data_IF_313111620710
#
_entry.id   IF_313111620710
#
_cell.length_a   1.000
_cell.length_b   1.000
_cell.length_c   1.000
_cell.angle_alpha   90.00
_cell.angle_beta   90.00
_cell.angle_gamma   90.00
#
_symmetry.space_group_name_H-M   'P 1'
#
loop_
_entity.id
_entity.type
_entity.pdbx_description
1 polymer ?
#
# COMPACT_ATOMS: atom_id res chain seq x y z
N UNK A 1 -6.90 9.46 -8.27
CA UNK A 1 -7.01 10.28 -7.13
C UNK A 1 -7.06 11.53 -7.08
N UNK A 2 -6.91 12.46 -7.73
CA UNK A 2 -6.87 13.80 -6.92
C UNK A 2 -8.24 14.25 -7.64
N UNK A 3 -9.04 13.37 -8.45
CA UNK A 3 -10.07 13.87 -8.91
C UNK A 3 -11.66 13.64 -7.79
N UNK A 4 -10.91 12.50 -7.10
CA UNK A 4 -12.26 12.08 -6.43
C UNK A 4 -11.76 12.53 -5.23
N UNK A 5 -10.49 13.13 -4.61
CA UNK A 5 -10.63 13.96 -3.46
C UNK A 5 -11.14 15.59 -3.49
N UNK A 6 -11.04 16.09 -4.70
CA UNK A 6 -11.78 17.21 -5.24
C UNK A 6 -13.53 17.07 -5.10
N UNK A 7 -14.21 15.59 -5.56
CA UNK A 7 -15.35 15.21 -5.60
C UNK A 7 -15.83 15.02 -3.93
N UNK A 8 -14.72 14.94 -3.47
CA UNK A 8 -15.37 14.54 -1.42
C UNK A 8 -15.22 15.82 -0.59
N UNK A 9 -14.30 16.55 -1.19
CA UNK A 9 -14.11 17.77 -0.35
C UNK A 9 -13.38 17.70 0.71
N UNK A 10 -12.32 17.32 0.62
CA UNK A 10 -11.74 16.70 2.01
C UNK A 10 -10.20 17.16 1.70
N UNK A 11 -9.86 17.71 3.32
CA UNK A 11 -8.03 17.66 2.97
C UNK A 11 -7.67 16.57 2.91
N UNK A 12 -6.60 16.53 2.32
CA UNK A 12 -6.10 14.78 1.95
C UNK A 12 -4.50 15.62 2.17
N UNK A 13 -3.92 14.70 3.21
CA UNK A 13 -2.68 14.55 3.36
C UNK A 13 -1.97 13.09 2.69
N UNK A 14 -0.53 13.28 1.99
CA UNK A 14 0.14 12.26 1.58
C UNK A 14 1.52 11.90 1.87
N UNK A 15 2.19 10.84 2.42
CA UNK A 15 3.08 10.72 3.13
C UNK A 15 4.15 9.95 1.95
N UNK A 16 5.11 10.75 1.95
CA UNK A 16 6.14 10.26 1.08
C UNK A 16 7.01 9.73 2.85
N UNK A 17 6.91 8.59 2.49
CA UNK A 17 7.34 7.55 3.82
C UNK A 17 9.07 7.63 3.58
N UNK A 18 10.10 7.20 4.70
CA UNK A 18 11.20 7.67 4.94
C UNK A 18 12.00 6.62 3.42
N UNK A 19 12.82 7.34 3.10
CA UNK A 19 13.30 7.02 1.40
C UNK A 19 12.87 7.19 0.60
N UNK A 20 11.17 7.88 0.14
CA UNK A 20 10.87 8.06 -0.88
C UNK A 20 10.74 9.65 -0.90
N UNK A 21 10.77 10.10 -2.31
CA UNK A 21 10.46 11.10 -2.76
C UNK A 21 11.69 12.22 -1.79
N UNK A 22 11.50 13.41 -1.32
CA UNK A 22 12.64 14.17 -0.49
C UNK A 22 12.94 13.66 0.70
N UNK A 23 12.17 12.66 1.66
CA UNK A 23 11.70 12.24 2.69
C UNK A 23 13.30 11.44 3.13
N UNK A 24 13.81 11.79 4.13
CA UNK A 24 15.29 11.15 4.90
C UNK A 24 14.84 9.66 4.83
N UNK A 25 15.69 9.03 4.46
CA UNK A 25 16.21 7.85 4.64
C UNK A 25 16.38 7.50 6.35
N UNK A 26 15.12 6.27 6.76
CA UNK A 26 15.04 5.64 7.71
C UNK A 26 16.00 4.04 7.94
N UNK A 27 17.00 3.41 7.41
CA UNK A 27 17.36 2.49 7.37
C UNK A 27 16.61 1.36 8.57
N UNK A 28 16.00 0.43 8.40
CA UNK A 28 15.81 -1.05 9.53
C UNK A 28 14.58 -0.62 9.94
N UNK A 29 13.92 1.01 9.63
CA UNK A 29 12.60 0.98 10.13
C UNK A 29 11.60 -0.05 10.22
N UNK A 30 10.47 -0.55 11.04
CA UNK A 30 9.51 -1.26 11.55
C UNK A 30 7.92 -0.40 10.49
N UNK A 31 7.27 -1.30 9.98
CA UNK A 31 5.79 -0.91 9.69
C UNK A 31 5.10 0.09 11.06
N UNK A 32 5.38 -0.11 12.40
CA UNK A 32 4.90 0.99 13.17
C UNK A 32 5.47 1.95 13.11
N UNK A 33 6.95 2.47 13.18
CA UNK A 33 7.71 3.65 12.72
C UNK A 33 6.62 4.46 12.09
N UNK A 34 6.00 4.54 11.10
CA UNK A 34 5.31 5.22 10.64
C UNK A 34 4.48 6.66 10.95
N UNK A 35 3.58 5.99 12.27
CA UNK A 35 3.28 6.56 13.51
C UNK A 35 3.73 7.64 14.23
N UNK A 36 5.02 7.74 14.04
CA UNK A 36 5.85 9.03 14.47
C UNK A 36 6.03 10.52 13.10
N UNK A 37 6.27 9.88 12.39
CA UNK A 37 6.01 10.67 11.13
C UNK A 37 4.41 11.29 11.09
N UNK A 38 3.31 10.22 11.36
CA UNK A 38 2.23 10.97 10.43
C UNK A 38 1.73 11.70 11.85
N UNK A 39 2.20 11.17 13.20
CA UNK A 39 1.64 12.41 14.64
C UNK A 39 1.91 13.65 14.14
N UNK A 40 3.80 13.98 13.64
CA UNK A 40 3.89 15.07 13.49
C UNK A 40 3.29 15.65 12.22
N UNK A 41 2.89 15.21 11.42
CA UNK A 41 1.88 15.56 9.53
C UNK A 41 0.78 16.58 10.50
N UNK A 42 -0.31 15.32 11.25
CA UNK A 42 -1.48 15.47 11.90
C UNK A 42 -1.26 17.12 12.52
N UNK A 43 -0.28 17.15 13.68
CA UNK A 43 -0.02 18.28 14.47
C UNK A 43 0.28 19.56 14.05
N UNK A 44 1.40 19.53 13.01
CA UNK A 44 1.44 20.61 11.75
C UNK A 44 0.09 21.04 10.89
N UNK A 45 -0.89 20.10 10.62
CA UNK A 45 -1.41 20.67 10.34
C UNK A 45 -3.23 20.82 10.85
N UNK A 46 -2.92 20.92 12.29
CA UNK A 46 -4.10 20.80 13.34
C UNK A 46 -5.17 20.35 13.77
N UNK A 47 -5.09 19.35 13.11
CA UNK A 47 -5.71 17.69 13.15
C UNK A 47 -5.80 17.67 14.13
N UNK A 48 -7.30 17.19 15.23
CA UNK A 48 -7.18 16.53 16.25
C UNK A 48 -7.78 14.92 15.94
N UNK A 49 -7.96 15.24 15.04
CA UNK A 49 -8.50 13.55 14.33
C UNK A 49 -8.47 13.43 12.89
N UNK A 50 -8.74 12.66 12.81
CA UNK A 50 -8.13 12.31 10.92
C UNK A 50 -8.92 10.86 10.71
N UNK A 51 -8.93 10.21 9.30
CA UNK A 51 -9.06 9.02 8.86
C UNK A 51 -7.90 8.81 7.82
N UNK A 52 -7.72 7.26 7.94
CA UNK A 52 -6.72 6.63 7.32
C UNK A 52 -6.67 5.98 6.41
N UNK A 53 -6.18 5.83 5.43
CA UNK A 53 -5.95 4.48 4.32
C UNK A 53 -4.54 4.33 3.90
N UNK A 54 -4.28 3.50 3.47
CA UNK A 54 -3.31 2.76 2.70
C UNK A 54 -3.83 1.59 1.81
N UNK A 55 -2.96 1.83 0.37
CA UNK A 55 -2.94 0.83 -0.56
C UNK A 55 -2.25 -0.49 -1.19
N UNK A 56 -1.79 -1.16 -0.94
CA UNK A 56 -0.98 -2.40 -1.43
C UNK A 56 -0.06 -2.33 0.10
N UNK A 57 0.90 -2.04 -0.47
CA UNK A 57 2.40 -1.94 0.84
C UNK A 57 2.30 -0.36 1.66
N UNK A 58 0.98 0.39 1.67
CA UNK A 58 0.48 1.07 2.38
C UNK A 58 -0.56 0.86 3.46
N UNK A 59 -1.14 -0.14 3.19
CA UNK A 59 -2.12 -0.36 3.99
C UNK A 59 -1.56 -1.24 5.60
N UNK A 60 -0.17 -1.86 5.69
CA UNK A 60 -0.02 -2.49 6.83
C UNK A 60 0.39 -1.10 7.79
N UNK A 61 0.98 0.01 6.98
CA UNK A 61 1.55 1.24 7.61
C UNK A 61 0.01 2.08 8.14
N UNK A 62 -1.38 2.25 7.25
CA UNK A 62 -2.64 2.62 7.64
C UNK A 62 -2.86 1.67 8.80
N UNK A 63 -3.04 0.64 8.96
CA UNK A 63 -2.96 -0.32 10.32
C UNK A 63 -2.50 -0.28 11.47
N UNK A 64 -1.08 -0.15 11.07
CA UNK A 64 -0.38 0.57 12.32
C UNK A 64 -0.87 2.15 13.21
N UNK A 65 -1.29 2.94 11.92
CA UNK A 65 -1.86 4.17 12.70
C UNK A 65 -3.03 3.92 13.41
N UNK A 66 -4.33 2.73 13.11
CA UNK A 66 -5.12 2.33 13.59
C UNK A 66 -5.23 1.67 14.97
N UNK A 67 -4.04 0.99 15.13
CA UNK A 67 -3.73 0.15 16.20
C UNK A 67 -2.98 1.06 17.53
N UNK A 68 -2.17 2.42 16.74
CA UNK A 68 -1.61 2.95 17.49
C UNK A 68 -2.26 4.50 17.74
N UNK A 69 -2.90 4.53 16.98
CA UNK A 69 -3.39 6.05 17.61
C UNK A 69 -5.07 6.05 17.78
N UNK A 70 -5.67 4.85 18.21
CA UNK A 70 -7.02 4.68 18.18
C UNK A 70 -8.39 6.32 18.94
N UNK A 71 -7.31 7.07 19.20
CA UNK A 71 -7.81 7.96 20.17
C UNK A 71 -8.03 9.42 18.82
N UNK A 72 -7.23 9.59 17.96
CA UNK A 72 -6.86 10.95 16.92
C UNK A 72 -7.45 9.76 15.77
N UNK A 73 -7.26 8.52 14.85
CA UNK A 73 -7.92 7.80 13.91
C UNK A 73 -9.17 7.72 14.02
N UNK A 74 -9.93 7.84 13.35
CA UNK A 74 -11.79 7.64 13.15
C UNK A 74 -11.84 6.49 12.57
N UNK A 75 -11.52 6.37 11.42
CA UNK A 75 -11.56 4.99 10.29
C UNK A 75 -10.09 4.58 9.59
N UNK A 76 -9.98 3.61 9.54
CA UNK A 76 -9.09 3.25 9.05
C UNK A 76 -9.68 1.79 7.37
N UNK A 77 -8.87 3.00 6.55
CA UNK A 77 -9.09 1.43 5.16
C UNK A 77 -8.26 0.90 4.42
N UNK A 78 -7.64 -0.73 5.23
CA UNK A 78 -6.62 -1.20 4.33
C UNK A 78 -6.92 -1.89 2.58
N UNK A 79 -6.23 -1.66 1.72
CA UNK A 79 -6.94 -1.27 0.55
C UNK A 79 -5.31 -2.42 0.09
N UNK A 80 -5.68 -3.62 -0.62
CA UNK A 80 -5.35 -4.81 -1.50
C UNK A 80 -4.06 -4.68 -1.07
N UNK A 81 -4.26 -4.20 0.81
CA UNK A 81 -2.70 -4.67 1.44
C UNK A 81 -2.97 -6.55 1.91
N UNK A 82 -1.00 -6.13 2.46
CA UNK A 82 -1.06 -7.70 2.74
C UNK A 82 -1.01 -8.10 4.44
N UNK A 83 -1.26 -9.20 4.51
CA UNK A 83 -1.17 -9.14 6.24
C UNK A 83 0.14 -9.48 6.96
N UNK A 84 0.60 -9.54 8.44
CA UNK A 84 1.62 -9.74 8.84
C UNK A 84 2.34 -10.75 8.67
N UNK A 85 3.96 -10.99 8.34
CA UNK A 85 4.63 -11.81 7.48
C UNK A 85 4.38 -13.25 8.29
N UNK A 86 4.19 -12.98 10.08
CA UNK A 86 4.12 -13.68 10.83
C UNK A 86 2.23 -14.45 11.52
N UNK A 87 1.88 -13.58 10.06
CA UNK A 87 0.01 -14.13 10.45
C UNK A 87 0.31 -15.56 10.71
N UNK A 88 0.06 -16.45 11.73
CA UNK A 88 -0.26 -17.66 12.08
C UNK A 88 -1.40 -18.57 11.28
N UNK A 89 -1.06 -19.35 10.75
CA UNK A 89 -2.42 -19.95 9.72
C UNK A 89 -2.53 -19.61 8.35
N UNK A 90 -1.62 -18.53 7.83
CA UNK A 90 -1.37 -17.77 6.58
C UNK A 90 -0.17 -18.61 6.11
N UNK A 91 -0.45 -19.31 4.78
CA UNK A 91 0.30 -18.96 3.82
C UNK A 91 0.87 -17.88 3.08
N UNK A 92 1.84 -17.05 3.54
CA UNK A 92 1.72 -15.70 2.81
C UNK A 92 2.21 -15.62 1.37
N UNK A 93 2.87 -16.62 1.02
CA UNK A 93 2.91 -16.68 -0.53
C UNK A 93 1.62 -16.83 -1.59
N UNK A 94 1.58 -17.75 -0.65
CA UNK A 94 0.04 -18.84 -1.53
C UNK A 94 -0.86 -18.38 -2.60
N UNK A 95 -0.58 -18.30 -3.50
CA UNK A 95 -1.42 -17.51 -5.00
C UNK A 95 -0.62 -16.11 -5.16
N UNK A 96 0.57 -15.42 -4.13
CA UNK A 96 1.56 -14.80 -4.87
C UNK A 96 1.87 -14.91 -6.00
N UNK A 97 2.31 -13.77 -7.51
CA UNK A 97 3.19 -13.62 -8.33
C UNK A 97 3.90 -14.20 -8.24
N UNK A 98 4.71 -14.91 -9.28
CA UNK A 98 6.17 -14.97 -9.08
C UNK A 98 7.05 -13.99 -8.77
N UNK A 99 6.70 -12.60 -9.99
CA UNK A 99 8.16 -11.91 -9.07
C UNK A 99 7.78 -11.35 -7.90
N UNK A 100 6.45 -11.15 -7.08
CA UNK A 100 6.49 -10.29 -5.93
C UNK A 100 7.22 -11.42 -5.08
N UNK A 101 6.71 -12.91 -5.22
CA UNK A 101 7.35 -14.03 -3.86
C UNK A 101 9.28 -13.92 -4.50
N UNK A 102 9.24 -13.68 -6.05
CA UNK A 102 10.97 -13.41 -5.90
C UNK A 102 11.54 -11.89 -4.94
N UNK A 103 11.07 -10.71 -5.49
CA UNK A 103 11.06 -9.19 -4.45
C UNK A 103 11.12 -10.11 -2.93
N UNK A 104 10.03 -10.18 -2.56
CA UNK A 104 9.66 -10.20 -0.95
C UNK A 104 10.74 -11.30 -0.15
N UNK A 105 11.30 -12.30 -0.98
CA UNK A 105 11.90 -13.43 -0.49
C UNK A 105 13.86 -13.21 -0.19
N UNK A 106 13.67 -12.13 -1.35
CA UNK A 106 15.14 -11.27 -1.58
C UNK A 106 14.74 -10.51 -0.37
N UNK A 107 13.90 -9.54 -0.25
CA UNK A 107 13.86 -8.61 1.14
C UNK A 107 13.90 -9.10 2.20
N UNK A 108 13.89 -10.10 2.68
CA UNK A 108 13.98 -11.23 3.51
C UNK A 108 15.13 -11.45 4.01
N UNK A 109 16.18 -11.41 2.89
CA UNK A 109 17.75 -11.82 3.15
C UNK A 109 18.35 -10.83 3.54
N UNK A 110 17.58 -9.41 3.08
CA UNK A 110 18.07 -8.05 3.85
C UNK A 110 18.49 -7.15 2.39
N UNK A 111 19.04 -5.93 2.14
CA UNK A 111 19.32 -4.90 1.88
C UNK A 111 20.15 -5.30 0.41
N UNK A 112 21.49 -6.05 1.17
CA UNK A 112 22.43 -6.35 0.21
C UNK A 112 22.05 -7.41 -0.61
N UNK A 113 21.26 -8.58 -0.57
CA UNK A 113 20.85 -9.08 -1.13
C UNK A 113 19.44 -9.12 -2.59
N UNK A 114 18.77 -7.56 -1.86
CA UNK A 114 17.63 -7.18 -2.45
C UNK A 114 17.79 -5.92 -3.66
N UNK A 115 18.90 -5.21 -2.88
CA UNK A 115 18.98 -4.04 -4.01
C UNK A 115 18.98 -4.06 -5.36
N UNK A 116 19.91 -5.02 -5.63
CA UNK A 116 20.61 -5.31 -7.28
C UNK A 116 19.15 -5.41 -7.80
N UNK A 117 18.14 -6.00 -7.31
CA UNK A 117 16.91 -6.61 -7.86
C UNK A 117 15.90 -5.14 -8.27
N UNK A 118 15.36 -4.67 -7.27
CA UNK A 118 15.13 -2.92 -7.26
C UNK A 118 15.81 -2.33 -8.26
N UNK A 119 16.89 -2.02 -8.10
CA UNK A 119 17.66 -0.66 -8.86
C UNK A 119 17.09 -1.45 -10.41
N UNK A 120 17.38 -2.67 -10.52
CA UNK A 120 17.08 -3.26 -12.07
C UNK A 120 15.43 -3.07 -12.24
N UNK A 121 14.89 -3.08 -11.41
CA UNK A 121 13.13 -3.07 -11.60
C UNK A 121 13.24 -1.58 -11.77
N UNK A 122 13.24 -0.67 -10.65
CA UNK A 122 13.08 0.56 -11.53
C UNK A 122 13.65 1.18 -12.37
N UNK A 123 14.62 0.95 -13.30
CA UNK A 123 15.33 1.02 -14.34
C UNK A 123 14.14 0.61 -15.50
N UNK A 124 13.61 -0.57 -15.10
CA UNK A 124 12.98 -1.49 -16.30
C UNK A 124 11.53 -0.91 -16.41
N UNK A 125 10.91 -0.19 -15.14
CA UNK A 125 9.83 0.43 -15.25
C UNK A 125 9.97 1.94 -15.58
N UNK A 126 10.97 2.35 -15.49
CA UNK A 126 11.32 4.09 -16.06
C UNK A 126 11.02 4.04 -17.49
N UNK A 127 12.54 2.88 -18.38
CA UNK A 127 12.30 2.29 -19.58
C UNK A 127 11.06 2.23 -20.33
N UNK A 128 10.15 0.96 -19.63
CA UNK A 128 8.91 0.22 -20.18
C UNK A 128 8.09 2.18 -20.27
N UNK A 129 7.66 2.30 -19.03
CA UNK A 129 6.17 3.41 -19.38
C UNK A 129 7.09 5.13 -20.72
N UNK A 130 8.32 5.18 -20.73
CA UNK A 130 8.76 6.07 -21.44
C UNK A 130 8.74 5.57 -23.18
N UNK A 131 8.18 4.19 -23.05
CA UNK A 131 7.95 3.30 -24.33
C UNK A 131 6.45 3.41 -24.44
N UNK A 132 5.74 3.37 -23.36
CA UNK A 132 4.32 3.48 -23.75
C UNK A 132 4.03 2.03 -23.20
N UNK A 133 5.02 0.92 -22.12
CA UNK A 133 4.45 -0.38 -21.66
C UNK A 133 4.14 0.00 -20.28
N UNK A 134 3.97 -1.13 -19.75
CA UNK A 134 3.88 -1.12 -18.30
C UNK A 134 4.58 -1.02 -17.40
N UNK A 135 5.04 -0.58 -16.12
CA UNK A 135 6.28 -0.59 -15.62
C UNK A 135 5.95 -1.92 -14.31
N UNK A 136 5.53 -3.32 -14.61
CA UNK A 136 5.86 -4.16 -14.30
C UNK A 136 5.77 -5.46 -15.41
N UNK A 137 6.90 -6.09 -14.93
CA UNK A 137 7.64 -7.02 -16.24
C UNK A 137 6.17 -8.11 -15.96
N UNK A 138 6.33 -9.07 -17.12
CA UNK A 138 5.43 -10.15 -17.44
C UNK A 138 5.84 -10.87 -16.08
N UNK A 139 7.50 -11.37 -15.32
CA UNK A 139 7.00 -12.14 -13.93
C UNK A 139 5.87 -12.06 -12.74
N UNK A 140 5.05 -10.66 -12.89
CA UNK A 140 3.79 -10.46 -12.32
C UNK A 140 2.73 -10.86 -12.74
N UNK A 141 2.90 -11.52 -13.72
CA UNK A 141 1.78 -12.49 -14.08
C UNK A 141 0.26 -11.83 -13.90
N UNK A 142 0.16 -10.27 -14.41
CA UNK A 142 -1.18 -9.48 -14.00
C UNK A 142 -2.55 -9.99 -14.37
N UNK A 143 -3.29 -9.83 -13.61
CA UNK A 143 -4.95 -10.58 -14.41
C UNK A 143 -4.49 -9.62 -15.69
N UNK A 144 -5.71 -10.02 -15.98
CA UNK A 144 -6.13 -8.65 -17.61
C UNK A 144 -6.93 -7.72 -17.38
N UNK A 145 -7.70 -7.55 -16.00
CA UNK A 145 -8.65 -6.28 -15.51
C UNK A 145 -7.13 -5.74 -14.93
N UNK A 146 -6.20 -5.91 -14.27
CA UNK A 146 -4.93 -4.95 -13.91
C UNK A 146 -4.30 -4.18 -14.90
N UNK A 147 -4.18 -5.26 -15.67
CA UNK A 147 -3.58 -4.75 -17.15
C UNK A 147 -4.10 -3.52 -17.95
N UNK A 148 -5.65 -3.77 -18.22
CA UNK A 148 -6.78 -2.89 -18.78
C UNK A 148 -6.27 -1.63 -17.91
N UNK A 149 -6.55 -1.71 -16.57
CA UNK A 149 -6.59 -0.07 -15.28
C UNK A 149 -5.10 0.44 -15.26
N UNK A 150 -4.08 -0.63 -15.55
CA UNK A 150 -2.53 0.16 -15.85
C UNK A 150 -2.47 0.87 -17.30
N UNK A 151 -2.91 0.44 -17.81
CA UNK A 151 -3.10 0.82 -19.34
C UNK A 151 -3.63 2.32 -19.24
N UNK A 152 -5.02 2.31 -19.03
CA UNK A 152 -6.14 3.67 -18.47
C UNK A 152 -5.36 4.53 -17.99
N UNK A 153 -4.25 4.34 -17.07
CA UNK A 153 -3.43 5.16 -15.99
C UNK A 153 -2.16 5.61 -16.96
N UNK A 154 -1.92 5.07 -17.19
CA UNK A 154 -0.67 4.95 -18.47
C UNK A 154 -0.95 5.96 -19.89
N UNK A 155 -2.28 6.70 -19.91
CA UNK A 155 -2.93 7.13 -20.94
C UNK A 155 -3.18 8.86 -20.11
N UNK A 156 -3.12 9.11 -18.86
CA UNK A 156 -3.39 9.66 -17.97
C UNK A 156 -2.76 11.01 -18.06
N UNK A 157 -2.43 11.90 -18.42
CA UNK A 157 -1.68 13.05 -18.64
C UNK A 157 -0.19 13.35 -17.04
N UNK A 158 0.31 13.32 -17.34
CA UNK A 158 1.47 13.26 -16.22
C UNK A 158 1.76 11.91 -15.90
N UNK A 159 1.23 10.80 -16.04
CA UNK A 159 1.42 9.58 -15.39
C UNK A 159 2.83 9.04 -15.46
N UNK A 160 3.32 8.93 -16.51
CA UNK A 160 4.73 9.03 -17.32
C UNK A 160 5.62 9.97 -16.13
N UNK A 161 5.56 11.11 -16.03
CA UNK A 161 6.24 11.47 -15.62
C UNK A 161 6.73 11.46 -13.89
N UNK A 162 5.12 11.19 -13.30
CA UNK A 162 5.16 10.69 -12.19
C UNK A 162 6.27 9.47 -11.86
N UNK A 163 5.72 8.07 -12.36
CA UNK A 163 6.34 7.05 -12.87
C UNK A 163 8.01 7.43 -12.63
N UNK A 164 8.62 7.96 -13.30
CA UNK A 164 9.51 8.49 -14.08
C UNK A 164 10.60 9.21 -12.40
N UNK A 165 9.53 10.11 -11.85
CA UNK A 165 10.00 10.94 -10.88
C UNK A 165 9.84 10.22 -9.59
N UNK A 166 9.35 8.88 -9.04
CA UNK A 166 9.11 8.13 -8.05
C UNK A 166 10.41 7.36 -8.38
N UNK A 167 10.93 7.20 -9.33
CA UNK A 167 11.81 5.88 -9.64
C UNK A 167 13.41 6.64 -10.08
N UNK A 168 13.51 8.04 -9.55
CA UNK A 168 14.68 8.65 -10.13
C UNK A 168 15.19 9.52 -8.82
N UNK A 169 14.34 9.63 -7.86
CA UNK A 169 14.66 10.04 -6.49
C UNK A 169 15.75 8.69 -5.71
N UNK A 170 16.01 7.01 -5.86
CA UNK A 170 16.25 6.13 -5.45
C UNK A 170 15.60 5.04 -5.12
N UNK A 171 15.87 4.11 -4.69
CA UNK A 171 15.40 2.67 -4.54
C UNK A 171 14.90 2.31 -3.36
N UNK A 172 15.14 3.23 -1.72
CA UNK A 172 15.68 2.83 -0.65
C UNK A 172 14.91 2.78 0.09
N UNK A 173 13.34 3.81 -0.05
CA UNK A 173 12.22 3.74 0.56
C UNK A 173 11.67 2.66 -0.06
N UNK A 174 11.40 2.06 -1.14
CA UNK A 174 11.03 0.47 -1.44
C UNK A 174 11.58 -0.74 -0.85
N UNK A 175 13.00 -0.57 -0.85
CA UNK A 175 13.70 -1.60 -0.33
C UNK A 175 13.67 -1.65 1.05
N UNK A 176 13.60 -0.05 2.01
CA UNK A 176 13.62 -0.72 3.05
C UNK A 176 11.61 -0.80 3.68
N UNK A 177 10.82 -0.60 2.88
CA UNK A 177 9.15 -1.02 2.97
C UNK A 177 9.56 -2.69 2.69
N UNK A 178 9.84 -3.10 1.79
CA UNK A 178 9.53 -4.75 1.71
C UNK A 178 10.52 -5.02 3.04
N UNK A 179 11.34 -4.72 3.35
CA UNK A 179 12.01 -5.57 4.07
C UNK A 179 11.40 -5.35 5.42
N UNK A 180 10.57 -3.64 5.33
CA UNK A 180 9.91 -4.11 6.92
C UNK A 180 7.80 -4.77 6.84
N UNK A 181 7.94 -5.18 5.59
CA UNK A 181 6.64 -5.76 5.35
C UNK A 181 7.09 -7.16 5.78
N UNK A 182 8.30 -7.74 5.57
CA UNK A 182 8.74 -9.24 5.40
C UNK A 182 9.27 -9.24 6.93
N UNK A 183 8.64 -8.31 8.43
CA UNK A 183 9.62 -8.24 9.45
C UNK A 183 8.57 -8.54 10.06
N UNK A 184 8.45 -8.94 11.87
CA UNK A 184 7.43 -8.29 12.83
C UNK A 184 7.04 -6.58 12.95
N UNK A 185 5.72 -6.56 12.53
CA UNK A 185 5.50 -5.23 12.02
C UNK A 185 5.63 -4.17 13.44
N UNK A 186 5.41 -4.81 14.39
CA UNK A 186 5.93 -3.67 15.95
C UNK A 186 4.45 -3.54 16.39
N UNK A 187 2.86 -3.54 15.92
CA UNK A 187 1.53 -3.65 16.33
C UNK A 187 1.00 -4.80 15.87
N UNK A 188 -0.37 -5.27 17.21
CA UNK A 188 -0.98 -6.22 16.77
C UNK A 188 -2.43 -5.89 15.96
N UNK A 189 -2.50 -6.22 14.89
CA UNK A 189 -4.07 -5.68 14.21
C UNK A 189 -4.97 -6.13 15.13
N UNK A 190 -4.68 -7.49 15.94
CA UNK A 190 -6.07 -8.08 16.78
C UNK A 190 -6.14 -7.13 17.53
N UNK A 191 -5.81 -5.64 18.05
CA UNK A 191 -5.59 -5.09 18.79
C UNK A 191 -6.49 -3.37 17.97
N UNK A 192 -6.77 -3.60 17.35
CA UNK A 192 -7.34 -2.44 16.76
C UNK A 192 -8.92 -2.35 16.94
N UNK A 193 -9.37 -1.23 17.66
CA UNK A 193 -10.41 -0.46 17.95
C UNK A 193 -11.37 0.15 17.17
N UNK A 194 -10.80 0.98 16.66
CA UNK A 194 -11.34 1.89 15.39
C UNK A 194 -12.25 0.87 14.60
N UNK A 195 -12.80 1.52 13.65
CA UNK A 195 -14.22 0.94 12.35
C UNK A 195 -12.61 0.78 11.20
N UNK A 196 -12.50 -0.49 11.06
CA UNK A 196 -11.62 -0.95 9.36
C UNK A 196 -12.32 -1.63 8.65
N UNK A 197 -11.90 -1.03 7.45
CA UNK A 197 -12.39 -1.63 6.05
C UNK A 197 -11.61 -2.77 5.77
N UNK A 198 -11.84 -3.40 4.96
CA UNK A 198 -10.63 -4.14 4.40
C UNK A 198 -11.34 -4.43 2.75
N UNK A 199 -10.26 -3.69 2.22
CA UNK A 199 -10.54 -3.80 0.45
C UNK A 199 -9.21 -4.80 -0.24
N UNK A 200 -10.05 -5.67 -1.24
CA UNK A 200 -9.15 -6.61 -1.68
C UNK A 200 -10.26 -7.66 -2.97
N UNK A 201 -9.21 -7.92 -3.98
CA UNK A 201 -9.74 -8.09 -5.18
C UNK A 201 -9.63 -9.67 -5.26
N UNK A 202 -10.56 -10.22 -5.71
CA UNK A 202 -10.27 -12.02 -5.64
C UNK A 202 -9.63 -12.38 -6.64
N UNK A 203 -9.32 -11.51 -8.00
CA UNK A 203 -8.37 -12.09 -8.55
C UNK A 203 -6.56 -11.42 -8.48
N UNK A 204 -6.69 -10.72 -7.75
CA UNK A 204 -5.00 -10.05 -6.82
C UNK A 204 -4.23 -10.96 -6.96
N UNK A 205 -2.81 -10.83 -7.65
CA UNK A 205 -1.80 -12.17 -7.80
C UNK A 205 -0.82 -11.22 -6.54
N UNK A 206 -0.99 -9.82 -6.44
CA UNK A 206 0.20 -8.80 -5.33
C UNK A 206 0.16 -9.25 -4.04
N UNK A 207 -1.45 -9.12 -3.65
CA UNK A 207 -1.56 -9.33 -2.72
C UNK A 207 -3.04 -10.17 -2.46
N UNK A 208 -2.90 -11.89 -2.82
CA UNK A 208 -4.18 -12.80 -3.07
C UNK A 208 -5.08 -12.03 -1.57
N UNK A 209 -5.83 -12.86 -1.50
CA UNK A 209 -7.73 -12.31 -1.17
C UNK A 209 -7.24 -13.30 0.10
N UNK A 210 -6.35 -14.01 0.03
CA UNK A 210 -6.09 -14.99 1.53
C UNK A 210 -5.72 -14.31 2.54
N UNK A 211 -5.44 -12.70 2.40
CA UNK A 211 -4.12 -11.74 3.31
C UNK A 211 -5.49 -10.94 3.52
N UNK A 212 -6.21 -10.55 2.99
CA UNK A 212 -7.74 -9.85 3.37
C UNK A 212 -8.58 -10.68 4.36
N UNK A 213 -8.77 -12.36 3.50
CA UNK A 213 -9.37 -12.91 5.08
C UNK A 213 -8.73 -13.49 6.21
N UNK A 214 -7.35 -13.05 5.93
CA UNK A 214 -6.72 -13.06 7.60
C UNK A 214 -7.32 -12.03 8.31
N UNK A 215 -6.80 -10.97 7.57
CA UNK A 215 -6.99 -9.39 8.87
C UNK A 215 -8.51 -9.24 9.19
N UNK A 216 -9.73 -9.84 7.98
CA UNK A 216 -11.02 -9.88 8.60
C UNK A 216 -11.15 -10.73 10.02
N UNK A 217 -10.48 -12.09 9.39
CA UNK A 217 -11.03 -13.03 10.77
C UNK A 217 -10.10 -12.50 11.61
N UNK A 218 -9.16 -11.26 11.85
CA UNK A 218 -8.36 -11.43 13.15
C UNK A 218 -8.38 -10.04 13.74
N UNK A 219 -9.09 -8.71 12.73
CA UNK A 219 -8.94 -7.44 13.56
C UNK A 219 -10.76 -7.42 13.95
N UNK A 220 -10.98 -7.03 15.18
CA UNK A 220 -12.29 -7.23 15.54
C UNK A 220 -13.47 -6.16 14.88
N UNK A 221 -14.39 -6.72 14.20
CA UNK A 221 -15.43 -5.68 13.36
C UNK A 221 -15.21 -5.18 12.19
N UNK A 222 -13.89 -5.73 11.43
CA UNK A 222 -13.60 -5.02 10.20
C UNK A 222 -14.41 -5.75 9.52
N UNK A 223 -14.47 -4.72 8.29
CA UNK A 223 -15.66 -4.69 7.36
C UNK A 223 -15.05 -4.84 5.91
N UNK A 224 -15.73 -6.04 5.53
CA UNK A 224 -15.60 -6.51 4.09
C UNK A 224 -16.03 -6.19 2.68
N UNK A 225 -15.26 -5.41 1.73
CA UNK A 225 -15.25 -4.83 0.70
C UNK A 225 -14.81 -5.68 -0.18
N UNK A 226 -15.38 -6.45 -1.05
CA UNK A 226 -14.84 -7.02 -2.40
C UNK A 226 -14.55 -5.90 -3.10
N UNK A 227 -13.46 -5.87 -4.42
CA UNK A 227 -13.57 -5.45 -5.36
C UNK A 227 -13.80 -5.78 -6.26
N UNK A 228 -14.40 -5.74 -7.95
CA UNK A 228 -14.57 -6.09 -8.79
C UNK A 228 -13.41 -6.71 -9.41
N UNK A 229 -12.31 -6.82 -9.46
CA UNK A 229 -11.29 -7.11 -9.98
C UNK A 229 -10.00 -7.55 -9.22
N UNK A 230 -8.52 -7.12 -9.18
CA UNK A 230 -7.51 -7.77 -8.71
C UNK A 230 -6.90 -6.98 -7.99
N UNK A 231 -5.77 -5.62 -8.39
CA UNK A 231 -4.53 -5.04 -7.30
C UNK A 231 -5.04 -3.58 -7.99
N UNK A 232 -5.31 -3.20 -8.53
CA UNK A 232 -5.75 -1.88 -9.76
C UNK A 232 -6.51 -1.24 -9.50
N UNK A 233 -6.88 -0.15 -8.43
CA UNK A 233 -8.23 1.07 -8.38
C UNK A 233 -7.93 1.80 -9.55
N UNK A 234 -9.49 1.37 -9.72
CA UNK A 234 -10.20 2.64 -10.68
C UNK A 234 -10.64 4.07 -9.83
N UNK A 235 -11.24 4.88 -10.73
CA UNK A 235 -12.00 6.07 -9.90
C UNK A 235 -12.84 5.77 -8.92
N UNK A 236 -13.84 4.61 -9.26
CA UNK A 236 -14.99 4.60 -8.68
C UNK A 236 -14.80 3.37 -7.48
N UNK A 237 -13.32 2.87 -7.71
CA UNK A 237 -13.41 1.99 -6.40
C UNK A 237 -12.39 2.79 -5.30
N UNK A 238 -11.71 4.04 -5.51
CA UNK A 238 -11.29 5.35 -4.68
C UNK A 238 -12.45 5.68 -4.53
N UNK A 239 -13.74 5.86 -5.15
CA UNK A 239 -14.82 7.23 -4.77
C UNK A 239 -15.49 6.23 -3.48
N UNK A 240 -15.73 4.46 -3.55
CA UNK A 240 -16.27 3.68 -2.33
C UNK A 240 -15.66 3.89 -1.14
N UNK A 241 -14.10 4.33 -1.09
CA UNK A 241 -13.17 3.82 -0.10
C UNK A 241 -13.70 5.24 0.74
N UNK A 242 -13.04 6.33 -0.08
CA UNK A 242 -13.69 7.87 0.58
C UNK A 242 -15.10 7.96 1.06
N UNK A 243 -16.42 7.66 0.25
CA UNK A 243 -17.80 7.36 0.94
C UNK A 243 -17.46 6.80 2.13
N UNK A 244 -17.01 5.52 2.22
CA UNK A 244 -16.84 4.69 3.74
C UNK A 244 -15.77 5.23 4.32
N UNK A 245 -15.00 5.91 4.23
CA UNK A 245 -14.12 6.78 5.21
C UNK A 245 -14.65 8.13 6.08
N UNK A 246 -15.44 8.48 5.18
CA UNK A 246 -15.86 9.79 5.45
C UNK A 246 -17.67 9.78 5.99
N UNK A 247 -18.22 8.55 6.34
CA UNK A 247 -19.82 8.08 6.31
C UNK A 247 -19.64 8.55 8.33
N UNK A 248 -20.23 9.53 8.43
CA UNK A 248 -20.86 9.87 9.31
C UNK A 248 -21.88 8.93 10.31
N UNK A 249 -21.18 8.30 10.93
CA UNK A 249 -22.06 7.79 12.28
C UNK A 249 -22.99 8.10 13.33
#
# INVERSE_FOLDING_TARGET
>A
MWRVVERHNVDLVVLDRPGYGASSRRPGRRIKDVVEDVVLIVDACGWDSFAVWGGSGGAPHALACAALLAGRVERCASVVGPAPFEAEGLDWFARMSPGNVKELTLARQGEKAYRPLVERLAEQAVEAVQKGGLPLSDDYELPAADVAALRERLAEPGYVERTVAANTHGVDGWIDDCIAMTRPWGVDPTQITVPVSIWYGPDDVLCPSTHAEWLLAHIPGAERHQLPSGHILGDKELDAIYEWLLFET
#
